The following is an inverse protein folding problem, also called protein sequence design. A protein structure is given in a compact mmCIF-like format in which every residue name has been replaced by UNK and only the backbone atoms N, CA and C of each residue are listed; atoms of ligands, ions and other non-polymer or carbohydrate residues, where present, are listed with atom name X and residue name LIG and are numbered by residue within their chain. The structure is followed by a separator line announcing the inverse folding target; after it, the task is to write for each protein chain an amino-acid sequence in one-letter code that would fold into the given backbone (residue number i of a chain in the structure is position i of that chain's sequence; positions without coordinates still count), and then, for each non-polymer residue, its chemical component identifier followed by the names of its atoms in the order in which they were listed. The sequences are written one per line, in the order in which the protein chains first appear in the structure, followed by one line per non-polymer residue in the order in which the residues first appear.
data_IF_198190304467
#
_entry.id   IF_198190304467
#
_cell.length_a   1.000
_cell.length_b   1.000
_cell.length_c   1.000
_cell.angle_alpha   90.00
_cell.angle_beta   90.00
_cell.angle_gamma   90.00
#
_symmetry.space_group_name_H-M   'P 1'
#
loop_
_entity.id
_entity.type
_entity.pdbx_description
1 polymer ?
#
# COMPACT_ATOMS: atom_id res chain seq x y z
N UNK A 1 -10.84 -15.34 -26.66
CA UNK A 1 -9.47 -15.46 -27.34
C UNK A 1 -8.59 -13.91 -26.75
N UNK A 2 -8.65 -12.56 -26.55
CA UNK A 2 -7.36 -11.64 -26.15
C UNK A 2 -7.34 -12.17 -25.01
N UNK A 3 -8.48 -12.39 -23.48
CA UNK A 3 -8.08 -12.38 -22.42
C UNK A 3 -6.69 -14.09 -22.83
N UNK A 4 -7.04 -15.02 -23.36
CA UNK A 4 -6.33 -15.99 -23.22
C UNK A 4 -4.82 -15.86 -23.77
N UNK A 5 -4.49 -15.00 -25.01
CA UNK A 5 -3.52 -14.36 -25.27
C UNK A 5 -2.85 -13.65 -24.19
N UNK A 6 -3.09 -13.18 -23.76
CA UNK A 6 -2.37 -12.47 -22.74
C UNK A 6 -2.44 -10.89 -23.00
N UNK A 7 -3.57 -10.50 -23.11
CA UNK A 7 -3.64 -9.17 -23.55
C UNK A 7 -5.12 -8.34 -22.71
N UNK A 8 -4.90 -6.92 -23.04
CA UNK A 8 -6.38 -6.54 -22.44
C UNK A 8 -7.19 -6.08 -23.30
N UNK A 9 -8.26 -6.62 -22.93
CA UNK A 9 -9.73 -6.60 -23.80
C UNK A 9 -10.97 -5.53 -22.96
N UNK A 10 -11.08 -4.41 -24.02
CA UNK A 10 -11.82 -3.68 -23.80
C UNK A 10 -13.12 -3.75 -24.21
N UNK A 11 -13.88 -3.66 -23.16
CA UNK A 11 -15.10 -4.21 -23.58
C UNK A 11 -16.04 -3.20 -22.44
N UNK A 12 -17.12 -2.34 -23.20
CA UNK A 12 -17.91 -1.39 -22.52
C UNK A 12 -18.68 -1.74 -21.36
N UNK A 13 -19.01 -1.17 -20.11
CA UNK A 13 -19.90 -1.65 -19.18
C UNK A 13 -21.33 -2.50 -19.70
N UNK A 14 -21.60 -3.08 -19.25
CA UNK A 14 -22.76 -3.71 -19.62
C UNK A 14 -22.48 -4.90 -20.44
N UNK A 15 -21.05 -5.33 -20.96
CA UNK A 15 -20.87 -6.33 -22.16
C UNK A 15 -20.80 -7.85 -21.06
N UNK A 16 -20.92 -7.74 -20.21
CA UNK A 16 -21.07 -9.40 -19.39
C UNK A 16 -19.21 -9.46 -19.21
N UNK A 17 -18.60 -8.51 -18.90
CA UNK A 17 -16.89 -8.59 -18.85
C UNK A 17 -16.92 -10.19 -17.29
N UNK A 18 -17.59 -10.39 -16.66
CA UNK A 18 -17.28 -11.03 -15.15
C UNK A 18 -18.34 -12.30 -16.28
N UNK A 19 -18.86 -12.42 -17.07
CA UNK A 19 -19.10 -13.90 -17.57
C UNK A 19 -17.73 -14.16 -18.65
N UNK A 20 -17.48 -13.44 -19.50
CA UNK A 20 -16.31 -13.69 -20.64
C UNK A 20 -15.09 -13.96 -20.05
N UNK A 21 -14.74 -13.78 -18.59
CA UNK A 21 -13.82 -14.08 -17.97
C UNK A 21 -13.70 -15.83 -17.49
N UNK A 22 -14.79 -16.36 -17.26
CA UNK A 22 -15.16 -18.02 -17.33
C UNK A 22 -14.05 -18.50 -18.51
N UNK A 23 -14.27 -17.73 -19.59
CA UNK A 23 -13.80 -18.77 -20.74
C UNK A 23 -12.28 -18.87 -20.80
N UNK A 24 -11.57 -18.08 -20.37
CA UNK A 24 -10.04 -17.87 -20.47
C UNK A 24 -10.00 -18.57 -18.98
N UNK A 25 -10.37 -18.57 -17.62
CA UNK A 25 -10.36 -19.01 -16.45
C UNK A 25 -10.25 -20.45 -16.77
N UNK A 26 -11.03 -20.78 -17.10
CA UNK A 26 -11.19 -22.70 -17.67
C UNK A 26 -10.36 -22.85 -18.09
N UNK A 27 -10.01 -22.76 -19.94
CA UNK A 27 -8.89 -23.00 -20.46
C UNK A 27 -7.77 -23.20 -19.89
N UNK A 28 -7.56 -22.09 -19.19
CA UNK A 28 -5.59 -22.04 -18.50
C UNK A 28 -5.71 -22.80 -17.12
N UNK A 29 -6.87 -22.72 -16.44
CA UNK A 29 -6.84 -23.63 -15.11
C UNK A 29 -6.52 -25.05 -15.97
N UNK A 30 -7.04 -25.83 -16.53
CA UNK A 30 -6.81 -27.12 -17.09
C UNK A 30 -5.05 -27.61 -17.44
N UNK A 31 -4.25 -26.16 -17.36
CA UNK A 31 -2.35 -26.34 -17.54
C UNK A 31 -2.07 -26.88 -15.80
N UNK A 32 -3.12 -26.57 -15.14
CA UNK A 32 -2.86 -26.99 -13.58
C UNK A 32 -1.92 -26.01 -13.12
N UNK A 33 -1.83 -24.92 -13.59
CA UNK A 33 -1.02 -23.91 -12.58
C UNK A 33 -1.54 -23.01 -11.64
N UNK A 34 -3.13 -22.76 -12.05
CA UNK A 34 -4.28 -21.80 -11.35
C UNK A 34 -3.91 -20.70 -11.99
N UNK A 35 -5.02 -20.29 -11.83
CA UNK A 35 -6.01 -19.26 -12.06
C UNK A 35 -6.47 -17.89 -11.27
N UNK A 36 -5.71 -16.85 -11.14
CA UNK A 36 -5.88 -15.71 -10.36
C UNK A 36 -7.03 -15.18 -11.01
N UNK A 37 -8.27 -15.06 -10.77
CA UNK A 37 -9.47 -13.65 -11.06
C UNK A 37 -9.17 -12.94 -10.30
N UNK A 38 -8.64 -11.38 -10.22
CA UNK A 38 -8.27 -10.59 -9.95
C UNK A 38 -9.62 -9.11 -9.90
N UNK A 39 -10.18 -8.77 -8.13
CA UNK A 39 -11.01 -7.72 -8.63
C UNK A 39 -10.83 -6.74 -7.98
N UNK A 40 -11.13 -5.72 -7.80
CA UNK A 40 -11.13 -4.30 -7.34
C UNK A 40 -11.33 -4.19 -5.50
N UNK A 41 -12.19 -5.28 -4.98
CA UNK A 41 -12.91 -5.69 -3.65
C UNK A 41 -13.31 -6.74 -3.08
N UNK A 42 -13.46 -6.88 -1.97
CA UNK A 42 -14.00 -8.50 -1.56
C UNK A 42 -15.27 -9.04 -1.89
N UNK A 43 -16.14 -7.83 -2.17
CA UNK A 43 -17.29 -8.11 -2.37
C UNK A 43 -17.04 -8.02 -3.60
N UNK A 44 -17.12 -7.86 -4.71
CA UNK A 44 -16.96 -8.47 -6.16
C UNK A 44 -15.98 -9.69 -6.13
N UNK A 45 -15.16 -9.67 -5.71
CA UNK A 45 -14.00 -11.14 -5.50
C UNK A 45 -15.56 -12.35 -5.05
N UNK A 46 -16.14 -12.03 -3.93
CA UNK A 46 -16.83 -12.90 -3.44
C UNK A 46 -18.33 -13.27 -4.36
N UNK A 47 -18.98 -12.18 -4.48
CA UNK A 47 -20.29 -12.30 -5.76
C UNK A 47 -19.46 -13.32 -6.76
N UNK A 48 -18.42 -13.10 -7.26
CA UNK A 48 -18.16 -13.37 -8.58
C UNK A 48 -17.65 -14.79 -8.52
N UNK A 49 -16.81 -15.32 -7.44
CA UNK A 49 -16.83 -16.28 -6.75
C UNK A 49 -18.06 -17.12 -6.63
N UNK A 50 -19.09 -16.67 -6.30
CA UNK A 50 -20.52 -17.30 -5.97
C UNK A 50 -21.15 -17.79 -7.57
N UNK A 51 -20.84 -16.74 -8.53
CA UNK A 51 -22.16 -16.96 -9.61
C UNK A 51 -21.34 -17.06 -10.60
N UNK A 52 -20.04 -16.42 -10.98
CA UNK A 52 -19.22 -17.37 -12.15
C UNK A 52 -18.11 -18.54 -12.02
N UNK A 53 -18.35 -18.65 -10.66
CA UNK A 53 -17.48 -20.35 -10.13
C UNK A 53 -18.87 -21.49 -10.83
N UNK A 54 -19.97 -21.24 -10.50
CA UNK A 54 -21.19 -22.32 -10.52
C UNK A 54 -20.70 -23.24 -11.79
N UNK A 55 -20.73 -22.22 -13.51
CA UNK A 55 -20.42 -23.31 -14.56
C UNK A 55 -18.96 -23.86 -14.74
N UNK A 56 -17.96 -23.15 -13.67
CA UNK A 56 -16.59 -23.88 -13.40
C UNK A 56 -16.80 -24.73 -12.96
N UNK A 57 -17.44 -24.72 -11.60
CA UNK A 57 -17.88 -26.11 -10.42
C UNK A 57 -18.44 -27.17 -11.54
N UNK A 58 -19.43 -26.55 -12.27
CA UNK A 58 -20.02 -27.53 -13.24
C UNK A 58 -18.97 -28.82 -14.09
N UNK A 59 -18.41 -27.84 -14.99
CA UNK A 59 -17.09 -28.41 -15.54
C UNK A 59 -16.44 -29.08 -14.38
N UNK A 60 -16.69 -29.59 -13.53
CA UNK A 60 -15.27 -30.33 -12.89
C UNK A 60 -14.05 -29.55 -12.04
N UNK A 61 -13.94 -28.06 -12.28
CA UNK A 61 -12.98 -27.36 -11.24
C UNK A 61 -13.39 -27.27 -10.07
N UNK A 62 -12.34 -26.64 -9.23
CA UNK A 62 -12.59 -26.16 -8.08
C UNK A 62 -12.66 -25.22 -8.25
N UNK A 63 -13.38 -23.90 -7.36
CA UNK A 63 -13.24 -22.55 -6.98
C UNK A 63 -12.77 -22.00 -5.54
N UNK A 64 -12.09 -21.46 -5.50
CA UNK A 64 -11.61 -20.78 -4.57
C UNK A 64 -12.20 -19.07 -3.83
N UNK A 65 -12.31 -18.73 -2.89
CA UNK A 65 -11.74 -17.02 -2.95
C UNK A 65 -11.20 -16.66 -1.65
N UNK A 66 -10.26 -16.33 -1.57
CA UNK A 66 -9.15 -15.29 -0.84
C UNK A 66 -10.05 -14.10 -0.27
N UNK A 67 -10.38 -14.02 0.99
CA UNK A 67 -10.77 -12.43 1.89
C UNK A 67 -9.76 -12.11 2.97
N UNK A 68 -9.83 -10.77 3.38
CA UNK A 68 -9.08 -10.19 4.08
C UNK A 68 -8.71 -10.85 5.61
N UNK A 69 -10.22 -11.79 5.76
CA UNK A 69 -10.47 -12.26 7.21
C UNK A 69 -10.03 -13.60 7.49
N UNK A 70 -9.41 -14.39 6.30
CA UNK A 70 -9.53 -15.41 6.26
C UNK A 70 -7.96 -15.93 7.32
N UNK A 71 -8.20 -16.99 7.77
CA UNK A 71 -6.66 -17.37 8.49
C UNK A 71 -5.76 -17.62 7.03
N UNK A 72 -4.21 -18.11 7.60
CA UNK A 72 -3.19 -18.54 6.64
C UNK A 72 -4.21 -19.61 5.84
N UNK A 73 -4.11 -20.89 7.08
CA UNK A 73 -4.69 -22.24 6.12
C UNK A 73 -5.67 -22.16 5.54
N UNK A 74 -7.06 -21.47 5.76
CA UNK A 74 -8.10 -21.46 4.66
C UNK A 74 -7.56 -20.76 3.18
N UNK A 75 -6.33 -19.46 3.43
CA UNK A 75 -5.96 -18.92 2.50
C UNK A 75 -5.72 -20.02 1.46
N UNK A 76 -4.26 -20.72 1.99
CA UNK A 76 -3.70 -21.67 1.59
C UNK A 76 -4.66 -23.01 0.56
N UNK A 77 -6.33 -23.37 1.26
CA UNK A 77 -6.91 -24.04 0.59
C UNK A 77 -7.69 -23.22 -0.47
N UNK A 78 -7.37 -22.27 -0.14
CA UNK A 78 -8.25 -21.12 -1.34
C UNK A 78 -7.70 -20.85 -2.71
N UNK A 79 -6.24 -21.02 -2.47
CA UNK A 79 -5.12 -20.16 -3.93
C UNK A 79 -4.74 -21.58 -4.32
N UNK A 80 -4.68 -23.04 -3.86
CA UNK A 80 -4.97 -24.57 -4.00
C UNK A 80 -5.93 -24.87 -4.69
N UNK A 81 -7.57 -24.28 -4.89
CA UNK A 81 -8.42 -24.22 -6.30
C UNK A 81 -7.75 -24.12 -7.49
N UNK A 82 -8.06 -24.57 -8.57
CA UNK A 82 -7.70 -24.53 -9.81
C UNK A 82 -8.29 -22.96 -10.47
N UNK A 83 -9.30 -22.73 -9.68
CA UNK A 83 -9.57 -21.20 -9.91
C UNK A 83 -9.62 -19.99 -8.15
N UNK A 84 -9.07 -19.15 -8.20
CA UNK A 84 -9.13 -18.39 -7.01
C UNK A 84 -9.38 -16.99 -7.65
N UNK A 85 -10.62 -16.41 -7.12
CA UNK A 85 -11.09 -14.91 -7.24
C UNK A 85 -10.19 -14.43 -5.75
N UNK A 86 -9.66 -13.23 -5.97
CA UNK A 86 -8.84 -12.27 -5.13
C UNK A 86 -8.93 -11.09 -5.29
N UNK A 87 -8.44 -10.27 -4.29
CA UNK A 87 -8.24 -8.59 -4.77
C UNK A 87 -6.78 -8.56 -4.82
N UNK A 88 -6.45 -7.56 -5.59
CA UNK A 88 -5.19 -6.98 -5.41
C UNK A 88 -4.39 -7.10 -4.72
N UNK A 89 -4.82 -6.17 -3.58
CA UNK A 89 -4.20 -5.91 -2.28
C UNK A 89 -3.79 -6.96 -1.45
N UNK A 90 -4.92 -7.93 -1.20
CA UNK A 90 -5.16 -9.46 -0.85
C UNK A 90 -3.80 -10.45 -1.05
N UNK A 91 -3.97 -10.20 -2.78
CA UNK A 91 -2.68 -11.22 -3.36
C UNK A 91 -1.25 -10.65 -3.12
N UNK A 92 -1.06 -9.49 -3.63
CA UNK A 92 0.36 -8.66 -3.08
C UNK A 92 0.48 -9.14 -1.25
N UNK A 93 -0.45 -9.09 -0.35
CA UNK A 93 -0.13 -9.32 0.90
C UNK A 93 0.12 -10.50 1.14
N UNK A 94 -0.50 -11.37 0.57
CA UNK A 94 -0.06 -12.60 0.64
C UNK A 94 1.14 -13.03 0.09
N UNK A 95 1.49 -12.68 -0.87
CA UNK A 95 3.14 -12.67 -1.54
C UNK A 95 4.33 -12.17 -0.56
N UNK A 96 4.35 -11.45 0.38
CA UNK A 96 4.95 -10.41 0.98
C UNK A 96 4.69 -11.32 2.30
N UNK A 97 3.53 -11.57 2.86
CA UNK A 97 3.53 -12.44 4.23
C UNK A 97 4.23 -13.75 3.46
N UNK A 98 4.30 -14.63 2.32
CA UNK A 98 5.07 -15.95 2.05
C UNK A 98 6.78 -15.92 1.82
N UNK A 99 6.68 -14.38 1.59
CA UNK A 99 8.42 -14.27 1.30
C UNK A 99 9.13 -13.74 3.02
N UNK A 100 8.07 -13.30 4.26
CA UNK A 100 8.61 -13.36 5.43
C UNK A 100 8.24 -14.85 6.29
N UNK A 101 7.39 -15.88 5.47
CA UNK A 101 7.13 -17.40 6.53
C UNK A 101 8.45 -17.85 6.52
N UNK A 102 8.69 -18.65 7.65
CA UNK A 102 10.26 -19.52 8.28
C UNK A 102 10.04 -20.80 8.05
N UNK A 103 8.23 -20.88 8.01
CA UNK A 103 8.15 -22.66 7.42
C UNK A 103 7.06 -22.79 6.30
N UNK A 104 7.76 -24.26 5.74
CA UNK A 104 6.53 -24.05 4.60
C UNK A 104 4.97 -24.57 4.84
N UNK A 105 5.00 -24.68 5.54
CA UNK A 105 3.63 -24.63 6.79
C UNK A 105 3.32 -23.31 7.10
N UNK A 106 3.47 -22.39 6.73
CA UNK A 106 2.96 -20.87 6.75
C UNK A 106 2.89 -19.98 5.44
N UNK A 107 3.34 -21.04 4.55
CA UNK A 107 2.75 -20.42 3.25
C UNK A 107 1.32 -20.43 2.93
N UNK A 108 1.36 -19.30 1.98
CA UNK A 108 -0.44 -19.18 1.55
C UNK A 108 -1.21 -19.26 0.16
N UNK A 109 0.21 -18.43 -0.59
CA UNK A 109 0.28 -19.27 -2.38
C UNK A 109 0.83 -20.42 -2.71
N UNK A 110 0.07 -21.13 -3.58
CA UNK A 110 0.64 -22.18 -4.41
C UNK A 110 2.13 -22.57 -4.30
N UNK A 111 2.90 -23.68 -3.84
CA UNK A 111 4.03 -23.93 -3.47
C UNK A 111 4.65 -23.87 -5.07
N UNK A 112 4.13 -24.93 -5.92
CA UNK A 112 5.21 -24.93 -7.23
C UNK A 112 5.00 -23.95 -8.31
N UNK A 113 4.01 -23.41 -8.41
CA UNK A 113 3.18 -22.77 -9.29
C UNK A 113 2.48 -21.21 -8.95
N UNK A 114 3.00 -20.34 -7.64
CA UNK A 114 2.38 -19.12 -7.20
C UNK A 114 1.95 -18.02 -8.38
N UNK A 115 2.12 -18.19 -9.10
CA UNK A 115 1.83 -17.09 -10.07
C UNK A 115 1.92 -17.85 -11.96
N UNK A 116 0.79 -18.47 -11.88
CA UNK A 116 0.82 -19.12 -13.29
C UNK A 116 -0.08 -18.53 -13.88
N UNK A 117 -1.29 -17.88 -14.22
CA UNK A 117 -2.42 -17.65 -14.77
C UNK A 117 -2.88 -16.16 -13.81
N UNK A 118 -3.38 -14.59 -14.18
CA UNK A 118 -3.90 -13.67 -14.14
C UNK A 118 -4.70 -13.06 -14.91
N UNK A 119 -6.05 -12.85 -14.33
CA UNK A 119 -7.26 -12.38 -15.30
C UNK A 119 -7.61 -10.81 -14.80
N UNK A 120 -7.31 -9.54 -14.64
CA UNK A 120 -7.19 -8.63 -13.82
C UNK A 120 -8.85 -7.65 -14.36
N UNK A 121 -9.76 -7.70 -13.60
CA UNK A 121 -10.81 -7.20 -13.72
C UNK A 121 -10.96 -5.44 -12.87
N UNK A 122 -11.40 -4.62 -13.78
CA UNK A 122 -11.18 -3.52 -14.04
C UNK A 122 -9.48 -2.76 -13.87
N UNK A 123 -8.76 -3.56 -15.10
CA UNK A 123 -7.44 -3.78 -15.18
C UNK A 123 -6.56 -2.19 -15.44
N UNK A 124 -7.72 -1.06 -15.76
CA UNK A 124 -6.84 0.19 -15.67
C UNK A 124 -7.02 0.64 -14.14
N UNK A 125 -8.10 0.16 -13.36
CA UNK A 125 -8.10 1.11 -12.01
C UNK A 125 -6.83 0.16 -11.35
N UNK A 126 -6.85 -1.38 -11.22
CA UNK A 126 -5.90 -2.07 -10.32
C UNK A 126 -4.11 -2.06 -10.94
N UNK A 127 -3.79 -1.75 -12.65
CA UNK A 127 -2.73 -2.10 -12.98
C UNK A 127 -2.12 -0.40 -12.93
N UNK A 128 -2.51 0.57 -13.35
CA UNK A 128 -2.72 1.76 -13.65
C UNK A 128 -2.64 3.32 -12.62
N UNK A 129 -4.00 2.75 -11.89
CA UNK A 129 -4.58 3.82 -10.84
C UNK A 129 -3.91 3.56 -9.71
N UNK A 130 -3.70 2.48 -9.33
CA UNK A 130 -3.56 1.93 -7.90
C UNK A 130 -1.86 1.46 -8.17
N UNK A 131 -1.53 1.16 -8.99
CA UNK A 131 -0.13 1.25 -9.47
C UNK A 131 1.04 1.63 -9.06
N UNK A 132 0.64 2.69 -8.58
CA UNK A 132 1.71 3.85 -8.12
C UNK A 132 1.58 3.90 -6.47
N UNK A 133 1.35 2.99 -5.78
CA UNK A 133 1.27 3.02 -4.12
C UNK A 133 2.29 1.55 -4.32
N UNK A 134 3.02 1.74 -3.60
CA UNK A 134 3.72 0.21 -2.83
C UNK A 134 2.98 -0.26 -2.12
N UNK A 135 2.66 -1.45 -1.58
CA UNK A 135 1.77 -2.31 -1.18
C UNK A 135 3.11 -2.60 0.35
N UNK A 136 3.17 -2.45 1.46
CA UNK A 136 4.33 -2.27 2.79
C UNK A 136 3.43 -3.03 3.71
N UNK A 137 4.25 -4.08 4.26
CA UNK A 137 3.94 -4.48 5.29
C UNK A 137 4.70 -3.94 6.07
N UNK A 138 4.38 -3.17 7.20
CA UNK A 138 4.50 -2.72 8.66
C UNK A 138 4.71 -3.55 9.79
N UNK A 139 5.63 -3.30 10.76
CA UNK A 139 5.64 -4.31 12.19
C UNK A 139 5.94 -3.00 13.38
N UNK A 140 4.96 -2.75 14.20
CA UNK A 140 5.56 -2.13 15.29
C UNK A 140 7.11 -2.41 16.01
N UNK A 141 7.94 -2.18 16.03
CA UNK A 141 9.31 -1.82 16.51
C UNK A 141 8.87 -1.96 17.97
N UNK A 142 8.95 -3.16 18.93
CA UNK A 142 9.10 -3.13 20.45
C UNK A 142 10.41 -2.07 20.47
N UNK A 143 10.13 -0.43 20.57
CA UNK A 143 10.95 0.38 20.98
C UNK A 143 11.59 0.38 22.35
N UNK A 144 12.59 0.30 22.83
CA UNK A 144 13.05 0.09 24.15
C UNK A 144 12.85 1.47 25.19
N UNK A 145 12.13 1.48 25.09
CA UNK A 145 11.87 2.83 25.99
C UNK A 145 12.82 3.22 26.99
N UNK A 146 13.21 2.17 28.22
CA UNK A 146 14.13 2.27 29.05
C UNK A 146 15.58 2.61 28.45
N UNK A 147 15.64 2.14 27.29
CA UNK A 147 17.12 2.47 26.31
C UNK A 147 17.40 3.90 26.04
N UNK A 148 16.18 4.87 25.70
CA UNK A 148 16.30 6.02 25.51
C UNK A 148 16.19 7.05 26.66
N UNK A 149 15.40 6.19 27.94
CA UNK A 149 15.50 7.39 29.07
C UNK A 149 16.96 7.25 29.75
N UNK A 150 17.51 5.74 29.98
CA UNK A 150 18.80 5.90 30.56
C UNK A 150 19.95 6.59 29.55
N UNK A 151 19.90 6.57 28.39
CA UNK A 151 20.71 7.23 27.16
C UNK A 151 20.62 8.95 27.34
N UNK A 152 19.47 9.00 27.66
CA UNK A 152 18.87 10.50 28.06
C UNK A 152 19.95 11.09 29.51
N UNK A 153 19.35 10.53 30.29
CA UNK A 153 20.01 10.34 31.89
C UNK A 153 22.20 10.47 31.56
N UNK A 154 22.34 9.49 30.82
CA UNK A 154 23.95 9.47 30.94
C UNK A 154 24.22 10.64 29.98
N UNK A 155 23.40 10.73 28.54
CA UNK A 155 24.11 12.15 27.85
C UNK A 155 23.95 13.74 28.39
N UNK A 156 22.95 13.50 29.82
CA UNK A 156 23.11 14.86 30.75
C UNK A 156 24.54 15.04 31.50
N UNK A 157 25.52 14.09 31.69
CA UNK A 157 26.51 13.72 32.28
C UNK A 157 28.08 14.13 31.68
N UNK A 158 27.62 13.82 30.27
CA UNK A 158 28.48 14.03 29.20
C UNK A 158 28.77 15.59 28.97
N UNK A 159 30.31 16.24 28.66
CA UNK A 159 30.53 17.44 28.83
C UNK A 159 31.16 17.22 27.24
N UNK A 160 30.36 18.73 26.44
CA UNK A 160 30.35 19.02 25.33
C UNK A 160 32.12 18.98 25.04
N UNK A 161 32.47 19.27 23.57
CA UNK A 161 34.05 19.22 23.61
C UNK A 161 34.82 18.70 24.64
N UNK A 162 34.83 18.20 24.91
CA UNK A 162 35.66 16.80 26.45
C UNK A 162 34.81 14.98 25.74
N UNK A 163 33.77 15.00 25.88
CA UNK A 163 33.05 13.84 26.31
C UNK A 163 32.78 13.26 24.99
N UNK A 164 32.44 14.81 23.79
CA UNK A 164 32.06 14.47 22.15
C UNK A 164 31.93 15.49 21.94
N UNK A 165 32.03 15.40 20.24
CA UNK A 165 31.95 16.33 19.54
C UNK A 165 30.78 16.76 19.09
N UNK A 166 30.19 18.09 18.53
CA UNK A 166 29.26 18.46 17.99
C UNK A 166 29.26 18.44 16.37
N UNK A 167 28.80 17.71 15.64
CA UNK A 167 29.20 18.25 14.06
C UNK A 167 27.76 18.76 13.60
N UNK A 168 27.44 20.08 13.49
CA UNK A 168 26.41 21.24 13.26
C UNK A 168 25.93 21.11 12.07
N UNK A 169 27.29 21.13 11.15
CA UNK A 169 26.62 20.81 9.38
C UNK A 169 25.90 19.39 9.16
N UNK A 170 26.36 18.32 9.68
CA UNK A 170 26.63 17.01 9.42
C UNK A 170 24.99 16.66 10.26
N UNK A 171 24.90 17.74 11.21
CA UNK A 171 23.60 17.32 12.43
C UNK A 171 23.76 16.27 12.93
N UNK A 172 24.87 15.97 13.47
CA UNK A 172 25.12 14.57 14.62
C UNK A 172 26.03 14.91 15.58
N UNK A 173 26.27 14.35 16.49
CA UNK A 173 27.11 14.04 17.62
C UNK A 173 28.12 13.16 17.35
N UNK A 174 29.50 12.96 17.64
CA UNK A 174 30.27 11.91 17.63
C UNK A 174 30.76 11.74 19.32
N UNK A 175 30.91 10.62 20.13
CA UNK A 175 31.88 10.66 20.94
C UNK A 175 33.05 10.34 21.16
N UNK A 176 34.05 11.22 22.18
CA UNK A 176 35.50 10.68 22.22
C UNK A 176 35.61 9.46 22.87
N UNK A 177 36.62 8.90 22.29
CA UNK A 177 36.99 7.82 23.68
C UNK A 177 37.30 7.94 25.17
N UNK A 178 37.35 9.46 25.36
CA UNK A 178 36.82 9.39 26.69
C UNK A 178 35.33 9.37 27.04
N UNK A 179 34.49 10.24 26.53
CA UNK A 179 33.18 9.42 26.50
C UNK A 179 32.21 8.43 26.17
N UNK A 180 33.29 7.90 25.43
CA UNK A 180 32.93 6.38 25.52
C UNK A 180 33.21 5.52 26.97
N UNK A 181 34.47 5.51 27.25
CA UNK A 181 34.92 4.86 28.52
C UNK A 181 33.80 5.18 29.26
N UNK A 182 33.62 7.19 30.08
CA UNK A 182 32.57 7.10 30.76
C UNK A 182 31.48 7.01 30.69
N UNK A 183 31.03 6.78 29.09
CA UNK A 183 29.58 6.37 29.43
C UNK A 183 29.33 4.56 29.90
N UNK A 184 30.21 3.77 29.08
CA UNK A 184 30.99 2.24 29.28
C UNK A 184 30.87 2.01 31.41
N UNK A 185 31.34 2.84 31.65
CA UNK A 185 31.28 2.93 33.02
C UNK A 185 30.27 2.94 33.93
N UNK A 186 29.19 3.47 33.31
CA UNK A 186 27.92 4.19 34.10
C UNK A 186 27.17 3.03 33.66
N UNK A 187 27.20 2.36 32.49
CA UNK A 187 26.21 1.46 31.91
C UNK A 187 26.50 0.07 32.37
N UNK A 188 28.08 0.07 33.03
CA UNK A 188 28.70 -1.42 33.59
C UNK A 188 28.64 -2.08 32.09
N UNK A 189 29.15 -1.68 30.88
CA UNK A 189 29.47 -2.48 29.89
C UNK A 189 30.89 -2.41 29.38
N UNK A 190 31.03 -2.93 28.55
CA UNK A 190 32.30 -3.29 28.15
C UNK A 190 32.33 -2.56 26.82
N UNK A 191 31.85 -2.95 25.72
CA UNK A 191 31.58 -2.55 24.39
C UNK A 191 30.35 -1.90 24.35
N UNK A 192 29.71 -0.67 23.67
CA UNK A 192 29.00 0.02 23.26
C UNK A 192 28.02 -0.14 21.88
N UNK A 193 29.16 -1.00 21.29
CA UNK A 193 29.12 -1.37 20.01
C UNK A 193 28.31 -2.45 19.20
N UNK A 194 28.01 -3.40 21.00
CA UNK A 194 28.05 -4.79 20.68
C UNK A 194 26.48 -4.79 19.98
N UNK A 195 26.98 -5.67 18.98
CA UNK A 195 25.85 -5.74 18.14
C UNK A 195 24.44 -6.72 18.33
N UNK A 196 24.59 -7.34 19.85
CA UNK A 196 23.65 -7.89 20.57
C UNK A 196 22.55 -6.97 21.45
N UNK A 197 23.83 -6.07 21.77
CA UNK A 197 22.95 -4.94 22.23
C UNK A 197 23.68 -3.46 22.65
N UNK A 198 23.21 -3.33 21.67
CA UNK A 198 23.79 -1.66 21.14
C UNK A 198 23.29 -0.56 22.10
N UNK A 199 24.44 0.32 22.32
CA UNK A 199 24.14 1.79 23.25
C UNK A 199 24.23 2.54 22.56
N UNK A 200 25.67 2.89 22.16
CA UNK A 200 26.47 3.64 21.25
C UNK A 200 25.24 4.82 20.32
N UNK A 201 23.90 3.80 19.22
CA UNK A 201 23.04 5.04 18.63
C UNK A 201 22.54 5.45 19.84
N UNK A 202 21.83 4.90 20.76
CA UNK A 202 21.09 5.83 22.05
C UNK A 202 21.74 6.97 22.54
N UNK A 203 22.75 6.86 22.84
CA UNK A 203 23.36 7.84 23.50
C UNK A 203 24.05 8.75 22.44
N UNK A 204 23.81 8.64 20.95
CA UNK A 204 24.35 9.27 20.05
C UNK A 204 23.09 10.24 19.92
N UNK A 205 22.05 9.81 19.99
CA UNK A 205 20.73 10.11 19.34
C UNK A 205 20.25 11.57 20.42
N UNK A 206 20.52 10.44 22.18
CA UNK A 206 20.50 11.70 23.15
C UNK A 206 21.10 12.92 23.00
N UNK A 207 21.83 12.71 22.69
CA UNK A 207 23.63 13.62 22.58
C UNK A 207 22.83 14.95 21.36
N UNK A 208 22.24 14.56 20.05
CA UNK A 208 22.28 14.84 18.96
C UNK A 208 20.37 15.61 19.75
N UNK A 209 19.66 14.97 20.18
CA UNK A 209 18.71 15.43 20.51
C UNK A 209 18.91 16.74 21.63
N UNK A 210 19.75 16.45 22.10
CA UNK A 210 20.39 17.44 23.50
C UNK A 210 20.59 19.03 22.75
N UNK A 211 21.84 18.45 21.91
CA UNK A 211 22.15 19.86 21.65
C UNK A 211 22.07 20.57 20.06
N UNK A 212 21.14 19.68 19.26
CA UNK A 212 21.13 20.27 17.94
C UNK A 212 19.22 20.07 17.56
N UNK A 213 18.43 19.65 18.51
CA UNK A 213 17.37 19.58 17.61
C UNK A 213 16.53 20.49 19.35
N UNK A 214 16.54 21.50 19.03
CA UNK A 214 15.60 22.93 20.04
C UNK A 214 14.27 22.96 20.12
N UNK A 215 13.37 23.07 21.18
CA UNK A 215 12.06 23.22 21.14
C UNK A 215 11.68 24.56 20.39
N UNK A 216 11.15 25.05 20.06
CA UNK A 216 10.47 25.97 18.91
C UNK A 216 11.14 26.03 18.22
N UNK A 217 12.06 25.69 17.75
CA UNK A 217 12.76 25.48 16.38
C UNK A 217 12.81 24.71 15.40
N UNK A 218 13.02 23.36 16.14
CA UNK A 218 13.06 21.92 15.19
C UNK A 218 12.15 21.52 15.29
N UNK A 219 11.17 21.57 16.38
CA UNK A 219 9.83 20.94 16.87
C UNK A 219 9.34 21.87 17.35
N UNK A 220 8.25 21.46 17.63
CA UNK A 220 7.04 21.73 18.93
C UNK A 220 6.02 20.28 19.85
N UNK A 221 6.29 20.84 20.95
CA UNK A 221 5.21 19.79 21.57
C UNK A 221 3.85 20.37 21.99
N UNK A 222 2.77 19.16 21.20
CA UNK A 222 2.00 19.44 21.24
C UNK A 222 0.33 18.16 21.44
N UNK A 223 -0.25 18.59 22.15
CA UNK A 223 -1.53 17.15 23.06
C UNK A 223 0.15 15.92 23.00
N UNK A 224 0.66 16.22 23.61
CA UNK A 224 1.70 15.64 24.34
C UNK A 224 2.71 14.18 23.36
N UNK A 225 2.41 15.07 22.15
CA UNK A 225 3.81 14.78 20.93
C UNK A 225 4.12 15.71 20.36
N UNK A 226 5.43 15.18 20.28
CA UNK A 226 6.41 15.81 18.79
C UNK A 226 5.96 16.28 17.70
N UNK A 227 5.98 17.23 17.29
CA UNK A 227 5.78 17.55 15.71
C UNK A 227 7.06 18.40 15.43
N UNK A 228 7.06 18.01 14.00
CA UNK A 228 8.56 18.64 12.96
C UNK A 228 7.76 19.94 13.01
N UNK A 229 8.65 20.93 12.99
CA UNK A 229 8.64 22.38 12.51
C UNK A 229 9.07 22.22 10.82
N UNK A 230 8.85 22.86 10.15
CA UNK A 230 9.44 23.40 8.58
C UNK A 230 10.57 24.90 9.36
N UNK A 231 11.57 24.55 9.13
CA UNK A 231 12.66 25.62 9.52
C UNK A 231 12.89 26.93 8.88
N UNK A 232 12.40 26.86 7.40
CA UNK A 232 11.84 28.05 6.54
C UNK A 232 10.60 28.66 6.87
N UNK A 233 9.75 27.81 7.21
CA UNK A 233 8.17 28.84 7.36
C UNK A 233 7.57 28.54 9.01
N UNK A 234 8.52 27.81 9.71
CA UNK A 234 7.91 27.72 11.17
C UNK A 234 6.52 27.43 11.11
N UNK A 235 6.31 27.04 9.86
CA UNK A 235 4.72 25.44 10.46
C UNK A 235 4.96 24.35 10.80
N UNK A 236 4.12 23.61 11.81
CA UNK A 236 4.26 22.47 12.29
C UNK A 236 3.62 21.34 10.29
N UNK A 237 4.48 20.37 10.56
CA UNK A 237 4.63 19.44 9.42
C UNK A 237 3.99 17.91 9.99
N UNK A 238 2.71 18.03 10.19
CA UNK A 238 1.72 16.98 10.51
C UNK A 238 2.11 15.36 9.63
N UNK A 239 2.54 14.28 10.28
CA UNK A 239 2.90 13.45 10.05
C UNK A 239 4.42 12.63 9.51
N UNK A 240 5.11 14.09 9.52
CA UNK A 240 6.71 14.06 9.74
C UNK A 240 7.30 14.04 11.00
N UNK A 241 8.37 12.80 11.04
CA UNK A 241 9.23 11.96 11.91
C UNK A 241 10.43 12.10 11.98
N UNK A 242 11.62 11.89 12.39
CA UNK A 242 13.00 11.97 12.61
C UNK A 242 12.73 10.16 12.66
N UNK A 243 13.68 9.61 11.51
CA UNK A 243 14.46 8.21 11.36
C UNK A 243 15.27 8.00 12.58
N UNK A 244 15.54 6.26 12.49
CA UNK A 244 16.90 5.97 13.15
C UNK A 244 16.88 6.13 14.42
N UNK A 245 16.12 6.72 15.06
CA UNK A 245 15.60 6.60 16.60
C UNK A 245 15.48 7.96 16.93
N UNK A 246 15.48 8.91 16.29
CA UNK A 246 16.13 10.31 16.68
C UNK A 246 15.02 10.96 17.18
N UNK A 247 13.62 10.72 16.65
CA UNK A 247 12.49 11.04 16.79
C UNK A 247 12.10 10.70 18.53
N UNK A 248 12.33 9.33 19.06
CA UNK A 248 12.11 8.86 20.29
C UNK A 248 13.23 9.28 21.73
N UNK A 249 14.45 9.51 20.66
CA UNK A 249 15.38 10.57 21.77
C UNK A 249 14.83 11.47 22.00
N UNK A 250 14.31 12.67 20.90
CA UNK A 250 13.53 14.26 21.71
C UNK A 250 12.57 13.73 22.34
N UNK A 251 11.12 12.97 21.92
CA UNK A 251 10.52 12.48 22.72
C UNK A 251 10.47 12.18 24.01
N UNK A 252 12.20 11.23 24.73
CA UNK A 252 12.13 11.14 25.89
C UNK A 252 12.97 12.10 26.52
N UNK A 253 13.63 13.42 25.44
CA UNK A 253 14.34 14.59 26.54
C UNK A 253 13.02 15.72 26.86
N UNK A 254 11.73 15.46 26.02
CA UNK A 254 10.38 16.23 26.46
C UNK A 254 9.87 15.45 27.81
N UNK A 255 9.96 14.38 27.70
CA UNK A 255 9.17 13.37 28.70
C UNK A 255 7.68 13.35 28.10
N UNK A 256 7.88 13.31 27.36
CA UNK A 256 6.45 12.87 26.25
C UNK A 256 6.53 11.19 26.15
N UNK A 257 5.34 10.37 25.88
CA UNK A 257 5.11 9.24 26.02
C UNK A 257 6.02 9.12 24.05
N UNK A 258 6.91 7.96 24.48
CA UNK A 258 7.81 7.39 23.46
C UNK A 258 6.86 6.33 22.77
N UNK A 259 6.65 6.98 21.13
CA UNK A 259 5.93 6.32 20.48
C UNK A 259 6.80 5.23 19.51
N UNK A 260 6.32 4.52 19.05
CA UNK A 260 6.55 2.75 18.34
C UNK A 260 6.78 3.18 17.21
N UNK A 261 7.36 2.85 16.62
CA UNK A 261 7.93 3.14 14.90
C UNK A 261 7.45 2.20 14.41
N UNK A 262 6.66 2.59 13.57
CA UNK A 262 6.27 1.48 12.46
C UNK A 262 7.46 1.05 11.36
N UNK A 263 8.39 -0.02 11.41
CA UNK A 263 9.63 -0.39 10.56
C UNK A 263 8.77 -1.33 9.06
N UNK A 264 9.61 -0.76 8.24
CA UNK A 264 8.77 -1.50 7.03
C UNK A 264 9.71 -2.39 6.68
N UNK A 265 8.59 -3.94 7.15
CA UNK A 265 9.64 -5.72 6.98
C UNK A 265 9.76 -5.78 5.39
N UNK A 266 8.53 -5.56 4.33
CA UNK A 266 8.35 -5.66 3.24
C UNK A 266 8.03 -5.15 2.40
N UNK A 267 8.29 -4.49 1.23
CA UNK A 267 7.06 -3.78 0.48
C UNK A 267 7.24 -4.67 -1.22
N UNK A 268 6.58 -4.15 -2.19
CA UNK A 268 6.46 -4.57 -3.39
C UNK A 268 4.97 -3.73 -4.22
N UNK A 269 5.57 -3.13 -5.41
CA UNK A 269 4.70 -1.95 -6.09
C UNK A 269 3.65 -3.66 -7.01
N UNK A 270 2.16 -3.25 -7.29
CA UNK A 270 1.40 -4.14 -8.03
C UNK A 270 2.04 -3.88 -9.70
N UNK A 271 2.85 -2.94 -10.25
CA UNK A 271 3.42 -3.54 -11.31
C UNK A 271 4.61 -4.40 -11.13
N UNK A 272 5.56 -4.43 -10.31
CA UNK A 272 6.44 -5.50 -9.73
C UNK A 272 5.74 -7.07 -9.35
N UNK A 273 4.71 -6.94 -8.79
CA UNK A 273 3.86 -7.90 -8.16
C UNK A 273 3.45 -9.07 -9.31
N UNK A 274 2.56 -8.24 -10.15
CA UNK A 274 1.45 -8.38 -11.71
C UNK A 274 2.69 -9.40 -12.83
N UNK A 275 4.42 -8.80 -12.94
CA UNK A 275 4.98 -8.96 -13.30
C UNK A 275 6.17 -10.19 -12.92
N UNK A 276 4.84 -11.02 -12.29
CA UNK A 276 5.73 -12.25 -11.28
C UNK A 276 4.41 -13.43 -12.42
N UNK A 277 3.41 -13.17 -12.90
CA UNK A 277 2.89 -13.89 -13.36
C UNK A 277 3.60 -14.81 -14.84
N UNK A 278 3.40 -15.95 -15.07
CA UNK A 278 3.58 -16.62 -16.71
C UNK A 278 2.58 -16.07 -17.75
N UNK A 279 1.69 -15.68 -17.03
CA UNK A 279 0.87 -15.18 -18.11
C UNK A 279 -0.19 -13.91 -17.62
N UNK A 280 -0.35 -12.86 -17.90
CA UNK A 280 -1.48 -11.81 -17.44
C UNK A 280 -2.18 -11.42 -18.52
N UNK A 281 -3.32 -11.39 -18.47
CA UNK A 281 -4.32 -10.67 -18.95
C UNK A 281 -5.69 -9.64 -18.18
N UNK A 282 -6.18 -8.92 -18.88
CA UNK A 282 -7.12 -7.99 -18.00
C UNK A 282 -8.47 -7.44 -18.89
N UNK A 283 -9.59 -6.62 -18.63
CA UNK A 283 -10.56 -6.74 -18.96
C UNK A 283 -11.07 -5.28 -18.42
N UNK A 284 -11.32 -4.18 -18.89
CA UNK A 284 -12.08 -3.12 -18.12
C UNK A 284 -12.51 -2.33 -19.69
N UNK A 285 -13.68 -1.36 -19.26
CA UNK A 285 -14.20 -0.42 -19.89
C UNK A 285 -13.72 0.52 -20.86
N UNK A 286 -11.96 1.26 -20.01
CA UNK A 286 -11.40 2.59 -20.59
C UNK A 286 -9.81 2.02 -20.64
N UNK A 287 -9.35 1.41 -21.79
CA UNK A 287 -7.95 1.00 -21.68
C UNK A 287 -7.22 1.39 -23.07
N UNK A 288 -8.35 2.09 -24.17
CA UNK A 288 -7.54 2.95 -25.19
C UNK A 288 -6.74 4.17 -25.01
N UNK A 289 -6.91 4.48 -23.82
CA UNK A 289 -5.93 5.36 -23.62
C UNK A 289 -4.69 5.71 -23.17
N UNK A 290 -4.81 4.25 -21.82
CA UNK A 290 -3.21 3.93 -21.21
C UNK A 290 -3.11 3.08 -21.78
N UNK A 291 -3.16 2.41 -23.64
CA UNK A 291 -2.67 1.26 -23.81
C UNK A 291 -1.13 1.31 -24.10
N UNK A 292 -0.43 2.66 -24.25
CA UNK A 292 0.87 2.64 -24.28
C UNK A 292 1.68 2.77 -22.84
N UNK A 293 0.74 2.63 -21.62
CA UNK A 293 1.42 2.43 -20.29
C UNK A 293 1.05 0.87 -20.41
N UNK A 294 0.34 0.52 -20.72
CA UNK A 294 -0.19 -1.12 -20.52
C UNK A 294 0.99 -2.32 -21.17
N UNK A 295 1.33 -1.39 -22.71
CA UNK A 295 2.15 -2.06 -23.13
C UNK A 295 3.63 -1.71 -22.53
N UNK A 296 3.87 -0.56 -21.88
CA UNK A 296 5.27 -0.24 -21.60
C UNK A 296 5.79 -1.12 -19.94
N UNK A 297 4.63 -0.99 -19.27
CA UNK A 297 5.16 -1.64 -17.88
C UNK A 297 4.92 -3.05 -18.20
N UNK A 298 3.80 -3.80 -18.67
CA UNK A 298 3.42 -5.12 -18.71
C UNK A 298 3.56 -5.80 -19.50
N UNK A 299 3.83 -5.39 -20.86
CA UNK A 299 3.85 -5.72 -22.10
C UNK A 299 2.05 -6.47 -22.58
N UNK A 300 1.36 -5.45 -22.37
CA UNK A 300 -0.06 -5.97 -22.59
C UNK A 300 -0.55 -5.01 -23.59
N UNK A 301 -0.91 -5.82 -24.78
CA UNK A 301 -1.53 -5.25 -26.07
C UNK A 301 -3.28 -4.97 -25.83
N UNK A 302 -3.58 -3.45 -25.99
CA UNK A 302 -5.23 -3.29 -25.58
C UNK A 302 -5.94 -3.61 -26.88
N UNK A 303 -6.89 -4.19 -26.93
CA UNK A 303 -7.91 -4.37 -28.05
C UNK A 303 -9.26 -4.10 -27.61
N UNK A 304 -9.48 -3.16 -28.35
CA UNK A 304 -11.10 -2.61 -28.19
C UNK A 304 -11.78 -3.76 -29.29
N UNK A 305 -12.93 -4.38 -28.02
CA UNK A 305 -14.12 -5.16 -28.74
C UNK A 305 -15.47 -4.81 -28.58
N UNK A 306 -15.66 -5.13 -30.33
CA UNK A 306 -16.88 -4.43 -30.26
C UNK A 306 -18.04 -4.51 -29.75
N UNK A 307 -19.51 -3.81 -29.34
CA UNK A 307 -20.65 -4.00 -28.58
C UNK A 307 -21.47 -4.47 -28.99
N UNK A 308 -21.81 -5.50 -28.29
CA UNK A 308 -22.82 -6.80 -28.61
C UNK A 308 -24.33 -5.82 -29.83
N UNK A 309 -24.40 -4.78 -29.12
CA UNK A 309 -25.70 -3.56 -29.62
C UNK A 309 -24.82 -2.59 -29.91
N UNK A 310 -25.08 -1.72 -31.45
CA UNK A 310 -24.62 -0.24 -31.39
C UNK A 310 -24.87 0.59 -30.00
N UNK A 311 -23.59 1.56 -29.39
CA UNK A 311 -23.70 2.24 -28.47
C UNK A 311 -25.00 3.45 -29.35
N UNK A 312 -26.25 3.70 -28.71
CA UNK A 312 -27.26 4.68 -28.55
C UNK A 312 -27.25 5.46 -27.32
N UNK A 313 -26.12 5.89 -26.85
CA UNK A 313 -25.91 6.74 -25.87
C UNK A 313 -25.60 7.81 -26.33
N UNK A 314 -26.13 9.12 -25.77
CA UNK A 314 -25.89 10.69 -26.66
C UNK A 314 -24.82 11.09 -25.51
N UNK A 315 -23.76 11.36 -25.66
CA UNK A 315 -22.48 12.29 -24.86
C UNK A 315 -22.79 13.28 -25.05
N UNK A 316 -23.31 14.30 -24.67
CA UNK A 316 -23.12 16.15 -24.28
C UNK A 316 -21.31 16.42 -24.21
N UNK A 317 -21.22 17.37 -24.58
CA UNK A 317 -20.28 18.12 -24.36
C UNK A 317 -20.18 18.66 -22.99
N UNK A 318 -18.88 18.96 -22.17
CA UNK A 318 -18.52 19.16 -21.16
C UNK A 318 -19.13 21.18 -21.51
N UNK A 319 -19.77 21.13 -19.72
CA UNK A 319 -20.17 22.22 -19.27
C UNK A 319 -19.79 22.90 -18.85
N UNK A 320 -18.63 24.45 -18.61
CA UNK A 320 -17.45 24.48 -17.76
C UNK A 320 -17.87 26.03 -17.14
N UNK A 321 -18.40 26.08 -16.16
CA UNK A 321 -18.39 27.27 -14.85
C UNK A 321 -17.31 28.45 -14.97
N UNK A 322 -17.70 29.30 -14.53
CA UNK A 322 -16.69 30.33 -13.82
C UNK A 322 -16.23 30.06 -11.97
N UNK A 323 -17.39 29.56 -11.80
CA UNK A 323 -17.48 29.18 -10.16
C UNK A 323 -18.17 27.80 -9.85
N UNK A 324 -17.50 27.37 -8.86
CA UNK A 324 -18.63 26.29 -8.35
C UNK A 324 -19.52 25.81 -8.15
N UNK A 325 -19.95 27.24 -7.01
CA UNK A 325 -21.51 27.56 -6.75
C UNK A 325 -21.88 27.41 -8.16
N UNK A 326 -21.81 28.15 -9.51
CA UNK A 326 -22.68 28.35 -10.72
C UNK A 326 -22.95 27.05 -11.42
N UNK A 327 -21.77 25.89 -11.48
CA UNK A 327 -21.86 24.69 -11.63
C UNK A 327 -22.78 23.92 -10.42
N UNK A 328 -22.72 23.91 -9.58
CA UNK A 328 -23.51 22.88 -8.83
C UNK A 328 -25.46 23.43 -8.60
N UNK A 329 -25.70 24.91 -9.02
CA UNK A 329 -26.35 25.41 -9.45
C UNK A 329 -27.44 24.95 -10.47
N UNK A 330 -26.64 24.70 -11.50
CA UNK A 330 -26.67 24.07 -13.08
C UNK A 330 -27.01 22.48 -13.01
N UNK A 331 -25.68 22.09 -12.34
CA UNK A 331 -26.10 20.29 -12.19
C UNK A 331 -27.64 19.97 -11.66
N UNK A 332 -27.90 20.83 -10.10
CA UNK A 332 -29.18 20.36 -9.84
C UNK A 332 -30.42 21.22 -10.27
N UNK A 333 -30.24 21.87 -11.15
CA UNK A 333 -31.46 22.46 -12.46
C UNK A 333 -31.20 21.19 -13.50
N UNK A 334 -30.46 20.72 -13.57
CA UNK A 334 -30.27 19.35 -14.60
C UNK A 334 -30.94 17.99 -14.10
N UNK A 335 -30.55 18.14 -13.26
CA UNK A 335 -31.57 16.80 -11.73
C UNK A 335 -32.70 16.86 -12.10
N UNK A 336 -33.10 18.54 -11.51
CA UNK A 336 -34.92 19.07 -11.67
C UNK A 336 -35.40 18.64 -12.66
N UNK A 337 -35.01 18.81 -14.13
CA UNK A 337 -35.76 18.94 -15.13
C UNK A 337 -35.54 17.50 -15.52
N UNK A 338 -34.52 16.63 -15.64
CA UNK A 338 -34.42 14.88 -15.41
C UNK A 338 -35.77 14.14 -14.55
N UNK A 339 -35.49 14.69 -13.37
CA UNK A 339 -36.39 14.02 -12.48
C UNK A 339 -38.09 14.65 -12.39
N UNK A 340 -38.28 15.53 -13.03
CA UNK A 340 -39.53 15.88 -13.91
C UNK A 340 -40.23 15.06 -15.13
N UNK A 341 -39.33 14.57 -16.23
CA UNK A 341 -39.57 13.66 -16.89
C UNK A 341 -39.46 12.23 -16.40
N UNK A 342 -39.20 11.91 -15.44
CA UNK A 342 -39.35 10.50 -14.87
C UNK A 342 -38.15 10.06 -15.49
N UNK A 343 -37.31 10.89 -15.69
CA UNK A 343 -35.99 10.08 -16.19
C UNK A 343 -34.77 9.83 -14.63
N UNK A 344 -34.54 8.53 -14.66
CA UNK A 344 -33.34 8.30 -13.84
C UNK A 344 -31.96 9.04 -13.97
N UNK A 345 -31.35 9.55 -12.80
CA UNK A 345 -30.10 10.17 -12.70
C UNK A 345 -29.45 9.45 -12.08
N UNK A 346 -27.66 9.27 -12.27
CA UNK A 346 -26.73 9.03 -12.09
C UNK A 346 -25.83 10.02 -11.67
N UNK A 347 -25.33 10.60 -10.56
CA UNK A 347 -24.66 11.59 -10.54
C UNK A 347 -23.32 11.14 -10.11
N UNK A 348 -22.06 11.45 -10.42
CA UNK A 348 -20.72 10.89 -9.96
C UNK A 348 -20.10 12.27 -9.40
N UNK A 349 -19.76 12.08 -8.16
CA UNK A 349 -18.85 13.50 -7.82
C UNK A 349 -17.29 12.64 -7.04
N UNK A 350 -16.39 13.30 -7.10
CA UNK A 350 -14.69 13.07 -6.79
C UNK A 350 -14.63 12.81 -5.19
N UNK A 351 -15.93 13.53 -4.07
CA UNK A 351 -15.52 13.49 -2.96
C UNK A 351 -16.73 13.40 -1.99
N UNK A 352 -17.01 12.55 -1.10
CA UNK A 352 -17.68 12.27 -0.36
C UNK A 352 -18.46 13.83 0.55
N UNK A 353 -17.65 14.49 0.45
CA UNK A 353 -17.85 15.82 1.61
C UNK A 353 -18.87 17.10 0.12
N UNK A 354 -18.80 16.29 -0.77
CA UNK A 354 -19.46 17.58 -2.38
C UNK A 354 -21.15 16.53 -2.32
N UNK A 355 -21.39 15.48 -1.85
CA UNK A 355 -22.85 14.77 -1.57
C UNK A 355 -23.24 15.67 -0.82
N UNK A 356 -23.00 16.46 0.39
CA UNK A 356 -24.18 16.71 1.49
C UNK A 356 -24.38 18.31 1.04
#
# INVERSE_FOLDING_TARGET
MVLHEGKVAEMATGEGKTLVAILPAFLNALAGGGVHVVTTNDYLARRDAAWAGRPLRFLGLTVGVVQSEMSSAEKREAYGCDVTYVTNQQLGFDYLRDQMAKLPSELRLRETEPFGCAIVDEADSVLIDEGRTPLVVSAQAEVPSEKYTTALQIAATLERDVDYTVLEKEKTCILTERGELKTSDQLKKEDLFDPQDPWAPFIVNSLTAKELYLRERQYIVRDGKVVVVDEFTGRPVEGRSWSDGLQQAIEAKEGVEIQQEAIVLASISYQCLFRLYKKLSGMTGTASTEAEEFNSIYGLEVNPIPCNKPCKRIDEEDQVYTTEAGKWRAVTEAICKAHGSQRPVLVGTTSVEKLG
#
